data_IF_967151147498
#
_entry.id   IF_967151147498
#
_cell.length_a   1.000
_cell.length_b   1.000
_cell.length_c   1.000
_cell.angle_alpha   90.00
_cell.angle_beta   90.00
_cell.angle_gamma   90.00
#
_symmetry.space_group_name_H-M   'P 1'
#
loop_
_entity.id
_entity.type
_entity.pdbx_description
1 polymer ?
#
# COMPACT_ATOMS: atom_id res chain seq x y z
N UNK A 1 0.09 -33.49 -30.96
CA UNK A 1 1.11 -32.85 -30.11
C UNK A 1 0.51 -32.29 -29.17
N UNK A 2 -0.45 -31.95 -28.31
CA UNK A 2 -1.10 -31.54 -27.43
C UNK A 2 0.10 -30.37 -26.98
N UNK A 3 -0.25 -28.98 -27.55
CA UNK A 3 0.63 -28.19 -26.99
C UNK A 3 0.20 -27.91 -25.45
N UNK A 4 1.05 -28.18 -24.59
CA UNK A 4 1.00 -27.83 -23.31
C UNK A 4 1.31 -26.49 -23.22
N UNK A 5 0.24 -25.46 -23.40
CA UNK A 5 0.91 -24.32 -23.21
C UNK A 5 0.76 -23.87 -21.76
N UNK A 6 1.68 -23.91 -21.27
CA UNK A 6 2.79 -23.56 -20.07
C UNK A 6 1.36 -22.02 -19.35
N UNK A 7 1.04 -22.79 -18.21
CA UNK A 7 0.02 -21.78 -17.97
C UNK A 7 0.60 -20.40 -17.18
N UNK A 8 0.61 -19.27 -18.12
CA UNK A 8 1.52 -18.29 -17.59
C UNK A 8 0.99 -17.69 -16.24
N UNK A 9 1.20 -17.72 -15.02
CA UNK A 9 1.04 -17.00 -14.12
C UNK A 9 1.22 -15.22 -13.72
N UNK A 10 0.99 -14.99 -12.97
CA UNK A 10 0.55 -13.57 -12.71
C UNK A 10 2.23 -13.20 -12.52
N UNK A 11 3.23 -13.75 -12.19
CA UNK A 11 4.74 -13.75 -11.67
C UNK A 11 5.27 -13.76 -13.21
N UNK A 12 5.00 -14.68 -14.07
CA UNK A 12 5.39 -15.03 -15.32
C UNK A 12 5.45 -13.50 -16.07
N UNK A 13 3.58 -13.15 -16.39
CA UNK A 13 3.65 -12.16 -17.13
C UNK A 13 4.57 -10.70 -16.29
N UNK A 14 4.51 -10.59 -15.18
CA UNK A 14 5.09 -9.91 -14.71
C UNK A 14 6.51 -9.49 -15.00
N UNK A 15 7.58 -10.54 -14.88
CA UNK A 15 8.71 -10.60 -15.28
C UNK A 15 9.12 -10.53 -16.83
N UNK A 16 8.14 -11.46 -17.89
CA UNK A 16 8.23 -10.89 -19.19
C UNK A 16 8.47 -9.30 -19.60
N UNK A 17 7.10 -8.21 -18.90
CA UNK A 17 6.71 -7.16 -19.47
C UNK A 17 8.28 -6.92 -18.61
N UNK A 18 8.90 -7.13 -17.59
CA UNK A 18 9.95 -6.10 -16.76
C UNK A 18 11.10 -6.15 -18.19
N UNK A 19 11.68 -7.38 -18.47
CA UNK A 19 12.39 -7.72 -19.25
C UNK A 19 11.95 -7.19 -20.64
N UNK A 20 10.87 -6.98 -21.61
CA UNK A 20 10.63 -6.64 -22.28
C UNK A 20 11.19 -5.03 -22.09
N UNK A 21 10.50 -4.29 -21.21
CA UNK A 21 10.35 -2.93 -20.95
C UNK A 21 11.80 -2.07 -19.92
N UNK A 22 12.82 -2.38 -20.09
CA UNK A 22 13.23 -1.93 -18.88
C UNK A 22 13.81 -0.92 -18.21
N UNK A 23 13.24 0.14 -19.28
CA UNK A 23 13.25 1.83 -18.67
C UNK A 23 11.66 1.85 -18.20
N UNK A 24 11.19 1.17 -18.38
CA UNK A 24 9.78 1.63 -17.95
C UNK A 24 9.34 1.51 -16.12
N UNK A 25 8.65 2.01 -15.47
CA UNK A 25 8.66 1.68 -14.15
C UNK A 25 7.31 0.95 -14.04
N UNK A 26 7.05 0.01 -13.73
CA UNK A 26 6.17 -0.95 -13.42
C UNK A 26 5.27 -0.99 -11.72
N UNK A 27 4.13 -0.67 -11.81
CA UNK A 27 3.53 -0.86 -10.66
C UNK A 27 2.25 -1.34 -10.69
N UNK A 28 1.48 -2.29 -10.11
CA UNK A 28 0.28 -2.65 -9.59
C UNK A 28 -0.39 -2.47 -8.59
N UNK A 29 -1.38 -2.80 -8.32
CA UNK A 29 -2.03 -3.18 -7.09
C UNK A 29 -2.88 -4.28 -6.88
N UNK A 30 -3.05 -5.21 -5.90
CA UNK A 30 -4.04 -6.55 -6.19
C UNK A 30 -5.46 -6.09 -5.08
N UNK A 31 -6.21 -6.63 -5.39
CA UNK A 31 -7.10 -6.41 -4.61
C UNK A 31 -7.60 -7.45 -3.63
N UNK A 32 -6.72 -8.36 -3.60
CA UNK A 32 -6.27 -10.38 -2.85
C UNK A 32 -5.14 -10.16 -2.31
N UNK A 33 -4.95 -10.25 -1.14
CA UNK A 33 -3.63 -10.54 -0.39
C UNK A 33 -3.13 -11.91 -1.08
N UNK A 34 -4.29 -12.81 -1.06
CA UNK A 34 -3.92 -14.68 -1.36
C UNK A 34 -3.30 -14.50 -2.81
N UNK A 35 -3.27 -13.37 -3.57
CA UNK A 35 -2.52 -13.55 -4.85
C UNK A 35 -1.15 -13.26 -5.04
N UNK A 36 -0.76 -12.67 -4.00
CA UNK A 36 0.66 -12.40 -3.23
C UNK A 36 1.73 -13.53 -3.04
N UNK A 37 1.47 -14.65 -3.73
CA UNK A 37 2.40 -15.42 -4.04
C UNK A 37 3.92 -15.45 -3.90
N UNK A 38 5.06 -15.83 -2.86
CA UNK A 38 6.40 -15.76 -3.38
C UNK A 38 6.74 -15.50 -4.72
N UNK A 39 6.42 -16.30 -5.37
CA UNK A 39 7.36 -16.23 -6.66
C UNK A 39 6.58 -14.77 -7.46
N UNK A 40 5.90 -14.05 -6.44
CA UNK A 40 5.53 -12.23 -7.17
C UNK A 40 6.36 -11.87 -6.68
N UNK A 41 6.67 -12.03 -5.29
CA UNK A 41 8.05 -11.09 -4.76
C UNK A 41 8.83 -11.50 -4.83
N UNK A 42 9.66 -12.53 -5.54
CA UNK A 42 10.94 -13.13 -6.16
C UNK A 42 11.06 -12.39 -7.20
N UNK A 43 10.07 -11.92 -8.05
CA UNK A 43 9.76 -10.88 -9.45
C UNK A 43 9.84 -9.81 -8.76
N UNK A 44 9.20 -9.15 -8.20
CA UNK A 44 10.06 -7.76 -7.72
C UNK A 44 10.88 -7.38 -7.40
N UNK A 45 11.34 -8.28 -6.56
CA UNK A 45 13.00 -8.48 -5.87
C UNK A 45 13.84 -8.52 -7.37
N UNK A 46 13.04 -9.00 -8.35
CA UNK A 46 13.95 -9.48 -9.44
C UNK A 46 15.16 -7.93 -10.53
N UNK A 47 13.63 -7.23 -10.25
CA UNK A 47 13.98 -6.27 -11.53
C UNK A 47 13.59 -4.85 -10.99
N UNK A 48 15.01 -4.58 -10.97
CA UNK A 48 14.68 -2.73 -10.79
C UNK A 48 13.63 -1.82 -11.30
N UNK A 49 12.33 -2.36 -12.43
CA UNK A 49 11.94 -1.59 -13.10
C UNK A 49 10.26 -1.89 -12.58
N UNK A 50 10.61 -2.03 -11.66
CA UNK A 50 9.50 -2.57 -10.67
C UNK A 50 9.43 -2.36 -9.47
N UNK A 51 8.20 -1.51 -9.03
CA UNK A 51 8.35 -0.64 -8.17
C UNK A 51 8.29 -1.65 -6.71
N UNK A 52 9.18 -1.19 -5.95
CA UNK A 52 9.13 -1.99 -4.68
C UNK A 52 7.84 -1.15 -3.77
N UNK A 53 6.99 -1.78 -4.20
CA UNK A 53 5.77 -1.34 -3.63
C UNK A 53 4.67 -2.31 -3.68
N UNK A 54 3.79 -2.76 -2.21
CA UNK A 54 2.63 -3.84 -2.44
C UNK A 54 1.24 -2.97 -1.71
N UNK A 55 0.06 -2.69 -2.63
CA UNK A 55 -0.67 -3.04 -1.87
C UNK A 55 -1.88 -4.31 -1.47
N UNK A 56 -1.51 -4.23 -0.36
CA UNK A 56 -2.40 -5.46 -0.01
C UNK A 56 -3.10 -5.41 1.63
N UNK A 57 -4.55 -5.41 0.92
CA UNK A 57 -5.87 -4.95 1.15
C UNK A 57 -6.49 -6.05 2.75
N UNK A 58 -5.75 -5.93 3.81
CA UNK A 58 -6.58 -6.65 4.81
C UNK A 58 -7.81 -6.31 5.25
N UNK A 59 -8.32 -4.96 5.56
CA UNK A 59 -9.57 -4.84 5.70
C UNK A 59 -9.95 -4.57 7.29
N UNK A 60 -9.65 -5.80 8.09
CA UNK A 60 -9.76 -5.49 9.41
C UNK A 60 -8.48 -6.68 10.16
N UNK A 61 -8.34 -6.05 11.30
CA UNK A 61 -6.75 -7.02 12.33
C UNK A 61 -7.64 -8.37 13.02
N UNK A 62 -9.08 -8.11 12.72
CA UNK A 62 -9.69 -9.01 12.98
C UNK A 62 -10.27 -10.71 12.19
N UNK A 63 -9.32 -11.65 12.81
CA UNK A 63 -10.04 -12.97 11.80
C UNK A 63 -11.56 -13.23 12.13
N UNK A 64 -12.38 -12.78 12.88
CA UNK A 64 -13.54 -13.31 13.28
C UNK A 64 -14.31 -11.92 11.97
N UNK A 65 -13.97 -11.14 12.16
CA UNK A 65 -14.40 -9.94 10.89
C UNK A 65 -13.98 -10.33 9.69
N UNK A 66 -12.67 -10.43 9.16
CA UNK A 66 -12.14 -11.23 7.83
C UNK A 66 -12.97 -12.18 7.45
N UNK A 67 -13.26 -12.94 8.09
CA UNK A 67 -14.05 -14.01 8.31
C UNK A 67 -15.91 -13.40 7.41
N UNK A 68 -16.60 -12.51 8.21
CA UNK A 68 -17.91 -12.59 8.33
C UNK A 68 -17.83 -11.20 7.15
N UNK A 69 -16.50 -10.71 6.54
CA UNK A 69 -16.37 -10.01 5.38
C UNK A 69 -16.05 -10.67 4.02
N UNK A 70 -15.75 -12.03 4.16
CA UNK A 70 -16.20 -13.28 3.01
C UNK A 70 -14.57 -13.46 2.62
N UNK A 71 -13.47 -12.63 3.38
CA UNK A 71 -12.39 -13.17 3.13
C UNK A 71 -11.45 -14.42 3.50
N UNK A 72 -10.74 -14.98 2.48
CA UNK A 72 -10.15 -16.02 2.73
C UNK A 72 -8.88 -16.41 3.37
N UNK A 73 -8.59 -15.25 4.11
CA UNK A 73 -7.07 -15.11 4.87
C UNK A 73 -7.48 -14.95 5.99
N UNK A 74 -6.51 -15.55 7.38
CA UNK A 74 -6.69 -14.89 8.91
C UNK A 74 -5.33 -13.91 8.99
N UNK A 75 -5.58 -13.46 10.65
CA UNK A 75 -4.65 -12.35 10.51
C UNK A 75 -3.46 -12.83 10.56
N UNK A 76 -3.36 -14.09 11.22
CA UNK A 76 -2.07 -14.78 11.00
C UNK A 76 -0.94 -15.05 9.76
N UNK A 77 -2.52 -15.80 8.50
CA UNK A 77 -2.42 -15.66 7.73
C UNK A 77 -1.25 -14.47 6.89
N UNK A 78 -1.92 -13.08 6.99
CA UNK A 78 -2.02 -11.78 6.88
C UNK A 78 -0.22 -11.83 7.11
N UNK A 79 0.10 -11.72 8.44
CA UNK A 79 1.01 -11.43 9.15
C UNK A 79 2.49 -11.99 8.48
N UNK A 80 1.61 -13.43 8.50
CA UNK A 80 3.45 -14.39 7.50
C UNK A 80 3.66 -13.90 6.07
N UNK A 81 2.23 -13.65 5.50
CA UNK A 81 2.86 -13.15 4.23
C UNK A 81 3.01 -11.68 4.13
N UNK A 82 3.11 -10.64 5.57
CA UNK A 82 3.91 -9.46 5.35
C UNK A 82 5.62 -9.57 6.16
N UNK A 83 5.71 -10.38 6.51
CA UNK A 83 7.04 -11.76 6.97
C UNK A 83 7.61 -11.60 5.64
N UNK A 84 6.96 -12.64 4.87
CA UNK A 84 7.58 -12.62 3.48
C UNK A 84 7.96 -11.91 2.71
N UNK A 85 6.97 -10.68 2.52
CA UNK A 85 7.29 -9.19 1.98
C UNK A 85 8.38 -9.02 2.31
N UNK A 86 8.84 -8.43 3.64
CA UNK A 86 9.89 -7.76 4.14
C UNK A 86 11.36 -8.37 3.77
N UNK A 87 11.07 -10.06 4.08
CA UNK A 87 12.08 -11.19 3.68
C UNK A 87 12.46 -10.57 2.13
N UNK A 88 12.11 -10.97 1.23
CA UNK A 88 11.92 -10.77 0.28
C UNK A 88 12.55 -9.35 -0.57
N UNK A 89 11.61 -7.80 -0.62
CA UNK A 89 12.05 -6.98 -0.75
C UNK A 89 11.86 -6.16 0.87
N UNK A 90 13.08 -5.90 1.55
CA UNK A 90 13.29 -5.25 2.72
C UNK A 90 12.67 -3.73 2.70
N UNK A 91 12.81 -3.07 1.86
CA UNK A 91 12.52 -1.97 1.43
C UNK A 91 11.27 -1.55 0.90
N UNK A 92 10.68 -2.38 0.87
CA UNK A 92 8.85 -2.08 0.25
C UNK A 92 7.45 -1.51 0.68
N UNK A 93 7.74 -0.18 0.09
CA UNK A 93 6.23 0.22 0.97
C UNK A 93 5.40 -0.65 0.73
N UNK A 94 4.50 -0.43 2.26
CA UNK A 94 2.81 -1.57 1.87
C UNK A 94 2.13 -0.41 1.87
N UNK A 95 0.92 -0.64 1.70
CA UNK A 95 -0.53 -0.26 1.63
C UNK A 95 -1.47 -1.42 2.05
N UNK A 96 -2.60 -0.44 2.67
CA UNK A 96 -4.11 -1.41 3.02
C UNK A 96 -5.00 -0.74 2.98
N UNK A 97 -6.16 -1.31 3.17
CA UNK A 97 -7.65 -0.61 3.23
C UNK A 97 -7.68 -1.27 4.41
N UNK A 98 -8.92 -0.61 5.30
CA UNK A 98 -9.01 -0.45 6.69
C UNK A 98 -10.76 0.07 6.47
N UNK A 99 -11.90 -0.93 6.89
CA UNK A 99 -13.10 -0.85 7.36
C UNK A 99 -13.25 -0.84 8.86
N UNK A 100 -13.66 0.38 9.59
CA UNK A 100 -14.01 0.08 10.63
C UNK A 100 -15.54 0.11 10.66
N UNK A 101 -15.96 -0.43 11.96
CA UNK A 101 -17.78 -0.26 12.69
C UNK A 101 -17.77 -1.43 11.80
N UNK A 102 -17.81 -2.60 11.00
CA UNK A 102 -18.16 -3.56 10.09
C UNK A 102 -19.40 -4.28 10.87
N UNK A 103 -20.61 -4.93 10.80
CA UNK A 103 -21.43 -5.59 11.23
C UNK A 103 -20.89 -6.61 12.16
N UNK A 104 -21.17 -6.71 13.67
CA UNK A 104 -20.66 -7.21 14.70
C UNK A 104 -19.58 -7.15 15.18
N UNK A 105 -19.17 -6.14 14.66
CA UNK A 105 -17.19 -5.44 15.23
C UNK A 105 -17.62 -4.95 16.26
N UNK A 106 -16.78 -6.30 17.24
CA UNK A 106 -16.38 -5.31 18.90
C UNK A 106 -15.29 -4.70 19.16
N UNK A 107 -15.13 -4.02 20.47
CA UNK A 107 -14.10 -3.40 20.87
C UNK A 107 -12.73 -4.01 20.67
N UNK A 108 -12.67 -5.51 20.90
CA UNK A 108 -11.36 -6.26 21.18
C UNK A 108 -11.75 -6.49 19.53
N UNK A 109 -12.10 -6.67 18.79
CA UNK A 109 -11.99 -6.56 16.67
C UNK A 109 -11.30 -5.49 16.58
N UNK A 110 -11.80 -4.37 16.91
CA UNK A 110 -11.16 -3.00 16.56
C UNK A 110 -9.19 -2.93 17.01
N UNK A 111 -9.60 -3.27 18.44
CA UNK A 111 -8.11 -3.28 19.25
C UNK A 111 -7.50 -4.17 18.31
N UNK A 112 -7.53 -5.49 17.83
CA UNK A 112 -7.07 -5.99 16.71
C UNK A 112 -6.77 -5.52 15.58
N UNK A 113 -7.54 -4.38 14.78
CA UNK A 113 -7.30 -3.36 14.01
C UNK A 113 -5.75 -2.86 14.04
N UNK A 114 -6.26 -2.16 15.18
CA UNK A 114 -4.94 -0.94 15.80
C UNK A 114 -3.68 -2.11 15.72
N UNK A 115 -3.61 -2.81 16.76
CA UNK A 115 -2.39 -3.78 16.47
C UNK A 115 -1.73 -4.58 15.44
N UNK A 116 -2.56 -4.36 14.51
CA UNK A 116 -1.98 -5.38 13.23
C UNK A 116 -1.55 -3.68 12.41
N UNK A 117 -2.14 -2.71 12.52
CA UNK A 117 -1.29 -1.17 12.21
C UNK A 117 0.27 -1.47 13.27
N UNK A 118 -0.15 -1.71 14.21
CA UNK A 118 1.36 -1.28 15.05
C UNK A 118 2.52 -2.23 14.59
N UNK A 119 2.09 -3.20 14.26
CA UNK A 119 3.09 -4.51 13.94
C UNK A 119 3.75 -4.38 12.34
N UNK A 120 2.82 -3.87 11.48
CA UNK A 120 3.20 -3.63 10.64
C UNK A 120 3.88 -2.43 9.69
N UNK A 121 2.98 -1.44 10.69
CA UNK A 121 3.44 0.67 9.93
C UNK A 121 3.23 0.52 8.81
N UNK A 122 2.39 0.76 8.02
CA UNK A 122 1.65 0.74 6.75
C UNK A 122 2.13 1.77 6.43
N UNK A 123 2.97 2.11 4.83
CA UNK A 123 3.56 3.34 4.37
C UNK A 123 2.32 4.51 4.02
N UNK A 124 0.72 3.79 4.08
CA UNK A 124 -0.48 4.47 3.42
C UNK A 124 -1.31 3.42 3.69
N UNK A 125 -2.59 3.65 4.23
CA UNK A 125 -3.44 2.92 4.04
C UNK A 125 -5.05 3.88 3.50
N UNK A 126 -5.80 3.36 2.79
CA UNK A 126 -7.56 3.73 2.54
C UNK A 126 -8.17 3.37 3.60
N UNK A 127 -8.69 3.92 4.24
CA UNK A 127 -9.53 3.81 5.86
C UNK A 127 -11.09 4.47 5.40
N UNK A 128 -11.92 3.94 5.84
CA UNK A 128 -13.58 4.21 5.54
C UNK A 128 -13.74 3.24 6.97
N UNK A 129 -14.91 4.21 7.34
CA UNK A 129 -16.24 3.30 8.22
C UNK A 129 -16.78 2.17 7.30
N UNK A 130 -18.16 1.63 8.08
CA UNK A 130 -18.63 0.79 7.00
C UNK A 130 -19.84 1.27 7.11
N UNK A 131 -20.27 1.70 5.77
CA UNK A 131 -21.66 2.17 5.30
C UNK A 131 -22.00 1.27 4.19
N UNK A 132 -23.41 0.86 4.03
CA UNK A 132 -23.71 -0.20 3.27
C UNK A 132 -24.12 0.27 1.92
N UNK A 133 -23.93 -0.50 0.93
CA UNK A 133 -24.11 -0.65 -0.70
C UNK A 133 -24.84 -1.49 -1.22
N UNK A 134 -25.90 -0.66 -1.65
CA UNK A 134 -26.56 -2.03 -2.47
C UNK A 134 -25.84 -3.11 -2.72
N UNK A 135 -26.59 -4.33 -3.40
CA UNK A 135 -26.17 -5.81 -3.82
C UNK A 135 -25.08 -5.87 -3.17
N UNK A 136 -24.66 -5.72 -1.95
CA UNK A 136 -23.63 -6.33 -1.28
C UNK A 136 -23.69 -7.26 -0.69
N UNK A 137 -22.93 -8.55 -0.29
CA UNK A 137 -23.08 -9.81 0.74
C UNK A 137 -23.88 -9.09 2.31
N UNK A 138 -22.54 -8.30 2.78
CA UNK A 138 -23.09 -7.95 3.98
C UNK A 138 -24.35 -7.00 4.34
N UNK A 139 -25.19 -6.06 3.26
CA UNK A 139 -26.40 -5.75 3.15
C UNK A 139 -27.45 -6.74 2.70
N UNK A 140 -27.49 -7.71 2.01
CA UNK A 140 -28.39 -9.20 2.34
C UNK A 140 -28.24 -9.52 3.01
N UNK A 141 -27.08 -9.99 3.85
CA UNK A 141 -27.03 -11.56 4.82
C UNK A 141 -26.43 -11.22 6.64
N UNK A 142 -26.20 -9.50 6.54
CA UNK A 142 -25.60 -9.01 7.93
C UNK A 142 -26.27 -7.78 8.49
N UNK A 143 -26.34 -7.69 9.36
CA UNK A 143 -27.51 -6.51 10.14
C UNK A 143 -26.56 -5.25 10.49
N UNK A 144 -26.70 -4.24 9.92
CA UNK A 144 -25.65 -3.16 10.62
C UNK A 144 -25.71 -2.69 11.99
N UNK A 145 -25.41 -3.34 13.15
CA UNK A 145 -25.86 -3.15 14.64
C UNK A 145 -24.72 -2.20 14.98
N UNK A 146 -23.82 -1.93 14.58
CA UNK A 146 -22.45 -0.91 15.11
C UNK A 146 -23.22 0.77 14.87
N UNK A 147 -23.32 1.36 16.08
CA UNK A 147 -23.50 2.71 16.24
C UNK A 147 -22.66 3.76 15.39
N UNK A 148 -23.39 4.22 14.19
CA UNK A 148 -22.60 5.60 13.52
C UNK A 148 -21.46 6.25 14.01
N UNK A 149 -21.72 7.03 15.47
CA UNK A 149 -20.38 7.63 16.56
C UNK A 149 -19.69 6.35 16.57
N UNK A 150 -19.62 5.15 17.20
CA UNK A 150 -18.34 4.12 17.35
C UNK A 150 -17.82 4.09 16.12
N UNK A 151 -18.60 3.86 15.14
CA UNK A 151 -17.89 3.92 13.76
C UNK A 151 -16.75 5.20 13.25
N UNK A 152 -17.42 6.44 13.53
CA UNK A 152 -16.12 7.30 13.29
C UNK A 152 -15.44 7.48 14.58
N UNK A 153 -15.89 7.41 15.25
CA UNK A 153 -14.79 7.27 16.30
C UNK A 153 -13.39 6.09 16.04
N UNK A 154 -13.66 5.03 16.34
CA UNK A 154 -13.04 4.11 15.08
C UNK A 154 -12.10 4.47 13.99
N UNK A 155 -12.98 4.62 12.76
CA UNK A 155 -12.56 5.36 11.77
C UNK A 155 -11.01 6.34 12.50
N UNK A 156 -11.25 7.33 13.52
CA UNK A 156 -10.85 8.62 13.60
C UNK A 156 -9.60 7.88 14.31
N UNK A 157 -9.73 7.05 14.99
CA UNK A 157 -8.55 6.27 16.09
C UNK A 157 -7.32 5.44 14.91
N UNK A 158 -8.02 5.20 13.96
CA UNK A 158 -6.77 4.39 12.74
C UNK A 158 -6.45 5.74 12.44
N UNK A 159 -6.93 6.50 11.25
CA UNK A 159 -6.65 7.66 11.09
C UNK A 159 -5.30 8.57 11.97
N UNK A 160 -5.81 8.67 12.89
CA UNK A 160 -4.59 9.03 13.85
C UNK A 160 -3.22 8.77 13.71
N UNK A 161 -3.24 6.90 14.44
CA UNK A 161 -2.22 5.84 14.28
C UNK A 161 -1.67 5.72 12.99
N UNK A 162 -2.03 5.84 11.56
CA UNK A 162 -1.78 5.99 10.58
C UNK A 162 -1.11 7.35 10.41
N UNK A 163 -1.62 8.21 10.62
CA UNK A 163 -0.61 9.71 10.71
C UNK A 163 0.48 9.12 10.91
N UNK A 164 1.00 9.04 12.52
CA UNK A 164 2.11 8.83 13.27
C UNK A 164 2.86 7.96 12.34
N UNK A 165 2.47 6.85 11.60
CA UNK A 165 3.00 5.44 11.11
C UNK A 165 3.45 6.13 9.78
N UNK A 166 2.92 6.80 8.76
CA UNK A 166 3.13 7.57 7.64
C UNK A 166 4.42 8.70 7.98
N UNK A 167 4.24 9.25 9.29
CA UNK A 167 5.42 10.09 9.64
C UNK A 167 6.46 9.28 9.87
N UNK A 168 6.34 8.09 10.65
CA UNK A 168 7.61 7.29 11.28
C UNK A 168 8.50 7.19 9.74
N UNK A 169 7.56 6.26 8.87
CA UNK A 169 8.35 6.02 8.04
C UNK A 169 8.95 6.87 6.56
N UNK A 170 8.13 8.23 6.69
CA UNK A 170 9.01 9.42 6.02
C UNK A 170 10.06 9.64 6.15
N UNK A 171 10.18 9.64 8.00
CA UNK A 171 11.61 10.05 8.22
C UNK A 171 12.71 9.02 8.35
N UNK A 172 12.65 7.63 7.89
CA UNK A 172 13.43 6.82 8.09
C UNK A 172 14.06 7.43 6.30
N UNK A 173 13.62 8.29 5.62
CA UNK A 173 13.78 8.61 4.34
C UNK A 173 15.07 9.79 4.38
N UNK A 174 14.62 10.33 5.27
CA UNK A 174 15.66 11.80 5.41
C UNK A 174 17.14 10.92 5.27
N UNK A 175 18.00 12.14 4.64
CA UNK A 175 19.22 11.98 4.33
C UNK A 175 19.79 10.68 3.27
N UNK A 176 18.21 10.08 2.79
CA UNK A 176 18.44 9.18 1.11
C UNK A 176 18.34 9.61 0.09
N UNK A 177 18.87 9.39 -0.88
CA UNK A 177 18.85 9.59 -2.45
C UNK A 177 17.78 8.28 -2.52
N UNK A 178 16.86 9.08 -3.60
CA UNK A 178 15.36 8.05 -4.20
C UNK A 178 15.50 8.45 -5.79
N UNK A 179 15.57 7.37 -6.67
CA UNK A 179 15.50 7.39 -7.80
C UNK A 179 13.55 8.26 -8.05
N UNK A 180 13.19 9.56 -8.56
CA UNK A 180 11.69 9.85 -8.46
C UNK A 180 11.65 9.95 -9.97
N UNK A 181 10.50 9.33 -10.26
CA UNK A 181 10.11 9.70 -11.99
C UNK A 181 8.71 11.15 -11.62
N UNK A 182 9.33 11.97 -12.29
CA UNK A 182 8.85 13.27 -12.67
C UNK A 182 7.55 13.32 -12.80
N UNK A 183 6.14 12.92 -12.22
CA UNK A 183 4.63 12.96 -12.64
C UNK A 183 4.05 14.41 -13.12
N UNK A 184 4.68 15.79 -12.32
CA UNK A 184 3.53 17.27 -12.42
C UNK A 184 4.42 18.31 -11.73
N UNK A 185 3.68 19.02 -12.07
CA UNK A 185 3.88 20.35 -11.04
C UNK A 185 3.19 20.07 -9.68
N UNK A 186 3.88 20.60 -8.83
CA UNK A 186 3.01 20.76 -7.29
C UNK A 186 1.87 21.35 -7.15
N UNK A 187 0.86 20.88 -6.88
CA UNK A 187 -0.11 22.03 -6.65
C UNK A 187 -0.14 22.88 -5.92
N UNK A 188 1.09 22.76 -5.26
CA UNK A 188 0.96 23.94 -3.39
C UNK A 188 2.22 25.47 -4.93
N UNK A 189 2.62 25.04 -5.53
CA UNK A 189 3.63 26.17 -6.08
C UNK A 189 3.96 25.25 -7.85
N UNK A 190 3.91 26.09 -8.54
CA UNK A 190 3.93 26.70 -9.83
C UNK A 190 5.82 26.22 -10.14
N UNK A 191 6.82 26.40 -8.81
CA UNK A 191 8.13 26.68 -8.87
C UNK A 191 8.87 25.23 -8.28
N UNK A 192 7.53 24.13 -7.78
CA UNK A 192 8.26 22.74 -8.03
C UNK A 192 7.63 21.45 -8.69
N UNK A 193 8.09 20.64 -8.78
CA UNK A 193 7.78 19.43 -9.73
C UNK A 193 7.39 18.62 -8.17
N UNK A 194 6.27 17.45 -8.55
CA UNK A 194 6.24 16.43 -7.81
C UNK A 194 6.35 15.42 -8.74
N UNK A 195 6.84 13.90 -7.83
CA UNK A 195 7.16 12.91 -8.65
C UNK A 195 6.55 12.04 -7.53
N UNK A 196 6.79 10.40 -7.49
CA UNK A 196 7.11 9.11 -6.66
C UNK A 196 8.25 8.42 -7.05
N UNK A 197 8.73 7.86 -5.62
CA UNK A 197 10.04 6.78 -5.63
C UNK A 197 9.23 5.52 -5.73
N UNK A 198 9.65 4.57 -6.04
CA UNK A 198 9.75 3.12 -6.27
C UNK A 198 8.59 2.23 -4.96
N UNK A 199 9.15 3.31 -3.96
CA UNK A 199 7.66 2.77 -2.99
C UNK A 199 6.65 3.17 -2.93
N UNK A 200 6.41 4.39 -3.43
CA UNK A 200 5.02 5.01 -3.79
C UNK A 200 5.24 6.22 -3.20
N UNK A 201 6.43 6.63 -2.34
CA UNK A 201 5.91 7.73 -1.95
C UNK A 201 5.82 9.22 -2.51
N UNK A 202 4.87 10.08 -2.21
CA UNK A 202 4.87 11.41 -3.12
C UNK A 202 6.26 12.29 -2.44
N UNK A 203 7.45 12.67 -3.76
CA UNK A 203 8.40 13.75 -3.54
C UNK A 203 8.32 14.99 -4.00
N UNK A 204 8.56 16.33 -3.29
CA UNK A 204 8.36 17.37 -3.92
C UNK A 204 9.45 17.90 -3.86
N UNK A 205 10.05 18.58 -4.98
CA UNK A 205 11.83 19.30 -5.00
C UNK A 205 11.36 20.41 -5.82
N UNK A 206 12.03 21.26 -6.05
CA UNK A 206 12.17 22.85 -6.66
C UNK A 206 12.64 21.99 -8.02
N UNK A 207 12.11 23.10 -9.40
CA UNK A 207 12.35 22.57 -10.96
C UNK A 207 13.84 22.73 -11.19
N UNK A 208 14.23 21.98 -11.88
CA UNK A 208 15.33 22.31 -12.80
C UNK A 208 15.18 22.18 -14.11
N UNK A 209 16.38 21.63 -14.73
CA UNK A 209 16.79 21.57 -16.54
C UNK A 209 16.12 20.34 -16.58
N UNK A 210 14.63 19.89 -16.41
CA UNK A 210 13.86 18.79 -16.25
C UNK A 210 12.74 18.48 -17.02
N UNK A 211 11.84 17.96 -17.35
CA UNK A 211 10.69 16.98 -18.15
C UNK A 211 9.95 16.45 -17.14
N UNK A 212 8.46 16.62 -17.19
CA UNK A 212 7.83 15.76 -16.58
C UNK A 212 8.00 14.07 -17.62
N UNK A 213 8.28 12.88 -16.86
CA UNK A 213 8.70 11.77 -17.51
C UNK A 213 10.18 11.43 -16.96
N UNK A 214 11.04 12.34 -16.68
CA UNK A 214 12.12 12.41 -16.51
C UNK A 214 12.30 11.62 -15.22
N UNK A 215 12.99 10.64 -15.02
CA UNK A 215 13.88 10.25 -13.81
C UNK A 215 15.14 11.10 -13.24
N UNK A 216 14.85 11.17 -12.09
CA UNK A 216 16.20 12.36 -11.39
C UNK A 216 16.14 11.50 -9.76
N UNK A 217 17.31 11.44 -9.57
CA UNK A 217 17.84 11.18 -7.97
C UNK A 217 17.48 12.77 -7.25
N UNK A 218 16.83 11.99 -5.79
CA UNK A 218 16.25 13.45 -4.93
C UNK A 218 17.04 13.25 -3.87
N UNK A 219 17.89 13.65 -2.89
CA UNK A 219 18.42 13.35 -1.44
C UNK A 219 17.19 13.93 -1.15
N UNK A 220 16.33 13.47 0.01
CA UNK A 220 15.39 13.78 1.43
C UNK A 220 15.93 14.85 2.56
N UNK A 221 15.45 16.22 2.10
CA UNK A 221 15.73 16.49 3.41
C UNK A 221 15.16 17.09 4.59
N UNK A 222 13.61 16.75 4.64
CA UNK A 222 12.56 16.93 5.48
C UNK A 222 11.56 16.07 4.65
N UNK A 223 10.52 16.06 6.25
CA UNK A 223 9.05 14.98 5.36
C UNK A 223 8.32 15.93 6.26
N UNK A 224 6.93 15.02 5.68
CA UNK A 224 5.64 15.49 6.39
C UNK A 224 5.07 14.03 6.60
N UNK A 225 3.96 13.52 7.23
CA UNK A 225 3.24 12.49 7.37
C UNK A 225 2.73 11.89 5.69
N UNK A 226 2.67 12.94 4.76
CA UNK A 226 1.98 12.50 3.39
C UNK A 226 2.86 12.87 2.09
N UNK A 227 4.45 13.67 2.63
CA UNK A 227 4.95 13.92 1.36
C UNK A 227 7.09 13.83 1.80
N UNK A 228 7.65 13.57 0.82
CA UNK A 228 9.01 13.93 1.45
C UNK A 228 9.20 15.13 0.34
N UNK A 229 10.11 15.94 1.29
CA UNK A 229 10.70 17.19 0.30
C UNK A 229 12.54 17.15 0.52
N UNK A 230 13.01 16.89 -0.78
CA UNK A 230 14.25 17.35 -1.44
C UNK A 230 14.64 17.84 -2.53
N UNK A 231 15.85 17.83 -2.62
CA UNK A 231 16.53 18.07 -3.87
C UNK A 231 17.70 17.15 -4.22
N UNK A 232 17.07 17.83 -5.96
CA UNK A 232 17.57 17.27 -7.04
C UNK A 232 19.60 17.23 -7.08
N UNK A 233 20.27 15.61 -6.63
CA UNK A 233 21.66 15.66 -6.36
C UNK A 233 22.23 15.06 -7.78
#
# INVERSE_FOLDING_TARGET
MEQITEKLDFADLLNTIAQEYPKIRIRFSTSNPQDMKDKVLETIALHRNICNYIHLPVQSGSSKILKLMNRGHTREWYLDRIKSIKKHIPSCGISSDFITGFCDETEQDHQLTLSLMEIVKYNFSYMFYYSERPNTFAQRQLSDNIPEKVKKRRLQEIIDLQQKHSLFRNQLNIGKTHEVLIEGISKKSNKHFYGRTTDNTVVVFAKRKFSIGDFVDVEIKKCTSATLIGEIV
#
